data_IF_281020163934
#
_entry.id   IF_281020163934
#
_cell.length_a   1.000
_cell.length_b   1.000
_cell.length_c   1.000
_cell.angle_alpha   90.00
_cell.angle_beta   90.00
_cell.angle_gamma   90.00
#
_symmetry.space_group_name_H-M   'P 1'
#
loop_
_entity.id
_entity.type
_entity.pdbx_description
1 polymer ?
#
# COMPACT_ATOMS: atom_id res chain seq x y z
N UNK A 1 -7.55 -40.81 -14.80
CA UNK A 1 -6.51 -40.81 -13.96
C UNK A 1 -6.40 -39.48 -12.74
N UNK A 2 -6.52 -38.50 -13.57
CA UNK A 2 -6.42 -36.97 -12.77
C UNK A 2 -7.67 -37.62 -11.19
N UNK A 3 -8.85 -37.58 -11.83
CA UNK A 3 -9.93 -38.06 -10.47
C UNK A 3 -9.28 -38.88 -9.39
N UNK A 4 -8.99 -39.92 -9.73
CA UNK A 4 -7.90 -41.13 -9.00
C UNK A 4 -7.12 -40.41 -8.18
N UNK A 5 -6.44 -40.12 -9.10
CA UNK A 5 -5.58 -38.85 -7.83
C UNK A 5 -5.88 -37.87 -7.00
N UNK A 6 -6.74 -37.24 -7.66
CA UNK A 6 -7.08 -36.71 -6.08
C UNK A 6 -8.26 -37.30 -5.32
N UNK A 7 -8.88 -38.33 -5.55
CA UNK A 7 -9.76 -38.95 -4.51
C UNK A 7 -9.00 -39.49 -3.79
N UNK A 8 -7.45 -40.37 -4.34
CA UNK A 8 -6.62 -41.19 -3.33
C UNK A 8 -5.99 -40.08 -2.44
N UNK A 9 -5.38 -38.75 -2.92
CA UNK A 9 -5.15 -37.84 -2.03
C UNK A 9 -5.86 -37.21 -0.72
N UNK A 10 -7.59 -37.44 -1.20
CA UNK A 10 -8.40 -37.08 0.00
C UNK A 10 -8.37 -37.98 0.35
N UNK A 11 -8.69 -39.16 0.44
CA UNK A 11 -8.44 -40.62 1.47
C UNK A 11 -7.19 -40.48 2.29
N UNK A 12 -6.02 -40.03 1.35
CA UNK A 12 -4.56 -39.85 2.61
C UNK A 12 -4.80 -39.17 3.11
N UNK A 13 -5.13 -37.86 3.55
CA UNK A 13 -5.78 -36.65 4.05
C UNK A 13 -6.13 -36.55 5.46
N UNK A 14 -7.02 -38.15 5.08
CA UNK A 14 -7.86 -38.62 6.72
C UNK A 14 -9.39 -38.36 6.39
N UNK A 15 -9.68 -38.41 5.12
CA UNK A 15 -11.23 -38.31 4.33
C UNK A 15 -11.85 -39.69 4.48
N UNK A 16 -12.86 -39.76 4.97
CA UNK A 16 -13.28 -40.70 5.51
C UNK A 16 -14.84 -41.01 4.74
N UNK A 17 -15.13 -41.81 4.01
CA UNK A 17 -16.69 -41.79 3.60
C UNK A 17 -17.52 -41.53 5.05
N UNK A 18 -17.64 -42.66 5.69
CA UNK A 18 -19.09 -42.77 6.93
C UNK A 18 -18.86 -41.00 8.03
N UNK A 19 -17.95 -40.39 7.37
CA UNK A 19 -17.74 -39.31 8.61
C UNK A 19 -18.11 -38.21 7.95
N UNK A 20 -17.81 -37.67 6.94
CA UNK A 20 -17.97 -36.64 5.53
C UNK A 20 -19.39 -36.93 4.57
N UNK A 21 -19.60 -38.25 4.56
CA UNK A 21 -20.63 -38.33 3.23
C UNK A 21 -21.71 -39.17 3.18
N UNK A 22 -21.26 -40.11 4.29
CA UNK A 22 -22.76 -40.97 4.64
C UNK A 22 -23.79 -40.39 5.25
N UNK A 23 -25.00 -41.06 5.64
CA UNK A 23 -26.69 -40.44 5.58
C UNK A 23 -27.07 -41.24 6.18
N UNK A 24 -26.70 -41.94 7.37
CA UNK A 24 -27.73 -42.90 8.29
C UNK A 24 -29.23 -42.62 8.75
N UNK A 25 -28.90 -41.56 9.08
CA UNK A 25 -30.32 -40.70 8.96
C UNK A 25 -30.30 -39.53 9.02
N UNK A 26 -31.40 -38.44 8.95
CA UNK A 26 -32.15 -37.34 8.88
C UNK A 26 -31.09 -36.76 10.14
N UNK A 27 -30.94 -37.43 11.54
CA UNK A 27 -30.47 -36.42 12.25
C UNK A 27 -28.65 -36.77 12.15
N UNK A 28 -28.27 -37.36 11.19
CA UNK A 28 -26.75 -37.68 11.47
C UNK A 28 -26.07 -37.85 9.97
N UNK A 29 -25.86 -36.17 9.71
CA UNK A 29 -26.08 -36.24 8.05
C UNK A 29 -24.13 -35.87 8.02
N UNK A 30 -22.90 -36.43 7.40
CA UNK A 30 -22.12 -36.44 7.18
C UNK A 30 -21.61 -34.80 7.22
N UNK A 31 -20.48 -34.68 7.37
CA UNK A 31 -19.93 -33.01 7.54
C UNK A 31 -20.41 -32.40 6.06
N UNK A 32 -19.83 -32.67 5.25
CA UNK A 32 -19.42 -32.08 3.68
C UNK A 32 -21.03 -32.46 3.34
N UNK A 33 -21.93 -33.18 3.55
CA UNK A 33 -23.65 -33.44 3.22
C UNK A 33 -23.99 -31.94 4.02
N UNK A 34 -23.91 -31.83 5.10
CA UNK A 34 -24.54 -30.20 6.19
C UNK A 34 -24.02 -29.23 5.65
N UNK A 35 -22.53 -29.15 4.84
CA UNK A 35 -22.13 -27.62 4.23
C UNK A 35 -22.94 -27.41 3.15
N UNK A 36 -23.39 -28.77 1.80
CA UNK A 36 -23.34 -28.80 0.80
C UNK A 36 -25.02 -28.29 1.05
N UNK A 37 -26.04 -28.45 2.09
CA UNK A 37 -27.14 -28.19 2.38
C UNK A 37 -27.30 -26.74 3.06
N UNK A 38 -26.20 -26.42 3.28
CA UNK A 38 -26.49 -25.02 4.19
C UNK A 38 -25.75 -23.92 3.14
N UNK A 39 -25.10 -24.23 2.44
CA UNK A 39 -24.11 -23.47 1.45
C UNK A 39 -24.32 -23.50 0.28
N UNK A 40 -24.59 -22.63 -0.87
CA UNK A 40 -24.57 -22.76 -2.12
C UNK A 40 -23.48 -23.31 -2.37
N UNK A 41 -23.63 -24.55 -3.32
CA UNK A 41 -22.58 -24.57 -4.34
C UNK A 41 -21.76 -23.91 -5.67
N UNK A 42 -20.87 -23.88 -5.82
CA UNK A 42 -20.22 -23.56 -6.92
C UNK A 42 -20.65 -24.34 -8.20
N UNK A 43 -20.95 -24.21 -9.48
CA UNK A 43 -20.95 -25.11 -10.54
C UNK A 43 -19.78 -24.73 -11.82
N UNK A 44 -20.19 -25.49 -12.69
CA UNK A 44 -18.65 -25.81 -14.24
C UNK A 44 -17.18 -25.42 -13.44
N UNK A 45 -16.77 -26.20 -12.38
CA UNK A 45 -15.37 -25.89 -11.84
C UNK A 45 -14.76 -24.79 -11.41
N UNK A 46 -16.18 -23.55 -10.88
CA UNK A 46 -15.51 -22.84 -10.04
C UNK A 46 -15.24 -23.02 -8.31
N UNK A 47 -14.61 -22.55 -7.50
CA UNK A 47 -14.91 -22.77 -5.89
C UNK A 47 -15.88 -22.12 -5.51
N UNK A 48 -16.07 -22.90 -4.13
CA UNK A 48 -17.62 -22.66 -3.81
C UNK A 48 -17.03 -21.72 -2.43
N UNK A 49 -17.43 -20.73 -2.38
CA UNK A 49 -17.71 -19.81 -1.18
C UNK A 49 -17.01 -20.17 -0.08
N UNK A 50 -18.10 -21.60 0.33
CA UNK A 50 -18.00 -22.54 1.71
C UNK A 50 -17.74 -23.64 1.11
N UNK A 51 -16.62 -24.05 0.67
CA UNK A 51 -16.36 -25.23 0.42
C UNK A 51 -16.51 -26.37 1.38
N UNK A 52 -16.82 -27.72 0.82
CA UNK A 52 -16.61 -28.96 1.35
C UNK A 52 -15.29 -29.36 1.90
N UNK A 53 -15.30 -30.06 3.24
CA UNK A 53 -13.93 -30.84 3.52
C UNK A 53 -13.71 -31.41 1.99
N UNK A 54 -14.37 -31.94 1.48
CA UNK A 54 -13.51 -32.95 0.35
C UNK A 54 -13.33 -32.22 -1.02
N UNK A 55 -14.16 -30.75 -1.09
CA UNK A 55 -13.80 -29.80 -2.25
C UNK A 55 -12.47 -29.03 -1.74
N UNK A 56 -12.46 -28.74 -0.87
CA UNK A 56 -11.03 -28.24 -0.36
C UNK A 56 -9.60 -29.31 -0.78
N UNK A 57 -9.77 -30.40 -0.26
CA UNK A 57 -8.39 -31.30 -0.89
C UNK A 57 -8.67 -31.63 -2.26
N UNK A 58 -9.62 -31.52 -2.81
CA UNK A 58 -9.72 -31.66 -4.24
C UNK A 58 -9.11 -30.51 -4.84
N UNK A 59 -9.33 -29.56 -4.61
CA UNK A 59 -8.83 -27.74 -4.35
C UNK A 59 -6.92 -28.20 -4.62
N UNK A 60 -6.82 -28.32 -3.54
CA UNK A 60 -4.82 -28.62 -3.03
C UNK A 60 -4.50 -29.76 -3.93
N UNK A 61 -5.02 -30.62 -4.48
CA UNK A 61 -4.26 -31.57 -5.56
C UNK A 61 -4.71 -30.76 -7.32
N UNK A 62 -5.72 -30.20 -7.34
CA UNK A 62 -4.97 -29.85 -8.47
C UNK A 62 -4.14 -28.56 -8.45
N UNK A 63 -4.29 -27.91 -7.39
CA UNK A 63 -2.84 -26.46 -7.11
C UNK A 63 -1.67 -27.15 -7.19
N UNK A 64 -1.39 -28.70 -6.71
CA UNK A 64 0.03 -29.47 -6.87
C UNK A 64 -0.15 -30.05 -8.77
N UNK A 65 -1.22 -30.53 -8.88
CA UNK A 65 -1.09 -30.87 -10.25
C UNK A 65 -0.55 -29.60 -11.05
N UNK A 66 -0.75 -28.70 -10.76
CA UNK A 66 -0.46 -27.25 -11.76
C UNK A 66 0.85 -26.45 -11.34
N UNK A 67 0.97 -26.86 -9.75
CA UNK A 67 2.64 -26.65 -9.94
C UNK A 67 4.07 -27.55 -10.28
N UNK A 68 3.40 -29.16 -10.25
CA UNK A 68 4.24 -29.66 -11.20
C UNK A 68 4.18 -29.30 -13.12
N UNK A 69 2.56 -29.24 -13.39
CA UNK A 69 2.79 -28.47 -14.65
C UNK A 69 3.36 -27.28 -15.25
N UNK A 70 3.50 -26.44 -14.44
CA UNK A 70 3.58 -25.05 -14.73
C UNK A 70 5.79 -24.95 -14.47
N UNK A 71 6.34 -25.89 -14.18
CA UNK A 71 7.14 -26.29 -14.43
C UNK A 71 8.00 -27.23 -15.67
N UNK A 72 6.79 -27.61 -16.12
CA UNK A 72 7.13 -28.27 -17.49
C UNK A 72 6.18 -27.87 -18.85
N UNK A 73 5.19 -26.59 -18.70
CA UNK A 73 4.36 -25.99 -19.81
C UNK A 73 4.89 -24.58 -19.74
N UNK A 74 4.84 -24.34 -20.84
CA UNK A 74 5.42 -23.06 -21.18
C UNK A 74 4.14 -22.56 -21.44
N UNK A 75 4.21 -20.97 -21.29
CA UNK A 75 3.22 -19.98 -20.77
C UNK A 75 2.99 -19.10 -22.24
N UNK A 76 1.74 -18.51 -22.31
CA UNK A 76 1.97 -17.23 -23.07
C UNK A 76 0.83 -16.52 -22.72
N UNK A 77 0.98 -15.70 -22.08
CA UNK A 77 0.38 -14.24 -21.03
C UNK A 77 0.18 -13.26 -22.54
N UNK A 78 -0.55 -12.86 -23.02
CA UNK A 78 -1.11 -11.76 -23.84
C UNK A 78 -0.12 -11.25 -24.24
N UNK A 79 0.98 -10.78 -25.01
CA UNK A 79 1.60 -9.92 -25.24
C UNK A 79 2.85 -9.86 -24.41
N UNK A 80 3.63 -10.92 -23.99
CA UNK A 80 4.59 -11.12 -23.02
C UNK A 80 5.56 -12.27 -23.61
N UNK A 81 5.20 -12.71 -24.73
CA UNK A 81 6.14 -14.27 -25.31
C UNK A 81 5.65 -15.31 -23.93
N UNK A 82 6.57 -16.25 -24.45
CA UNK A 82 6.68 -17.95 -23.98
C UNK A 82 7.46 -17.77 -22.91
N UNK A 83 7.10 -18.13 -22.18
CA UNK A 83 7.94 -18.44 -20.65
C UNK A 83 7.32 -19.88 -20.04
N UNK A 84 7.90 -20.12 -18.79
CA UNK A 84 8.14 -21.00 -18.19
C UNK A 84 7.86 -20.42 -16.96
N UNK A 85 6.58 -20.62 -16.37
CA UNK A 85 6.08 -20.59 -15.05
C UNK A 85 6.39 -20.70 -13.59
N UNK A 86 6.81 -19.32 -13.04
CA UNK A 86 8.17 -20.31 -11.55
C UNK A 86 7.06 -19.76 -10.53
N UNK A 87 5.90 -19.14 -10.47
CA UNK A 87 4.75 -18.52 -9.38
C UNK A 87 3.66 -19.04 -10.11
N UNK A 88 3.70 -20.00 -9.40
CA UNK A 88 1.80 -20.44 -9.52
C UNK A 88 0.71 -19.71 -9.47
N UNK A 89 1.11 -18.56 -8.21
CA UNK A 89 -0.12 -17.51 -8.59
C UNK A 89 -0.29 -16.80 -9.86
N UNK A 90 0.41 -16.51 -10.87
CA UNK A 90 0.61 -16.62 -11.83
C UNK A 90 -0.87 -17.41 -13.46
N UNK A 91 -1.29 -18.02 -12.51
CA UNK A 91 -2.17 -19.58 -12.98
C UNK A 91 -3.56 -18.70 -12.15
N UNK A 92 -3.60 -18.73 -11.07
CA UNK A 92 -5.48 -19.36 -10.01
C UNK A 92 -4.71 -18.69 -8.90
N UNK A 93 -5.78 -18.09 -8.60
CA UNK A 93 -5.28 -16.83 -7.49
C UNK A 93 -6.53 -17.84 -6.42
N UNK A 94 -6.15 -17.55 -4.89
CA UNK A 94 -7.11 -18.16 -4.03
C UNK A 94 -7.02 -17.23 -2.77
N UNK A 95 -8.18 -17.19 -2.07
CA UNK A 95 -8.68 -16.57 -0.93
C UNK A 95 -8.23 -16.86 0.23
N UNK A 96 -7.03 -16.34 0.73
CA UNK A 96 -6.99 -16.92 2.25
C UNK A 96 -7.44 -16.34 2.86
N UNK A 97 -8.51 -17.45 3.60
CA UNK A 97 -10.20 -17.20 4.30
C UNK A 97 -9.25 -16.90 6.19
N UNK A 98 -7.51 -17.53 5.91
CA UNK A 98 -7.19 -16.63 7.02
C UNK A 98 -6.79 -15.04 7.59
N UNK A 99 -6.64 -14.69 6.50
CA UNK A 99 -6.36 -13.59 5.90
C UNK A 99 -8.01 -12.30 6.61
N UNK A 100 -9.20 -13.11 6.07
CA UNK A 100 -10.61 -12.82 6.28
C UNK A 100 -10.81 -12.24 7.79
N UNK A 101 -10.24 -13.98 8.56
CA UNK A 101 -10.13 -13.97 9.66
C UNK A 101 -9.63 -12.62 10.78
N UNK A 102 -8.15 -12.49 10.40
CA UNK A 102 -7.38 -11.63 10.76
C UNK A 102 -8.49 -10.15 10.53
N UNK A 103 -8.71 -10.00 9.57
CA UNK A 103 -9.50 -8.74 9.14
C UNK A 103 -10.94 -8.05 10.05
N UNK A 104 -11.42 -9.24 10.25
CA UNK A 104 -12.81 -9.77 11.09
C UNK A 104 -12.41 -9.15 12.49
N UNK A 105 -11.30 -9.55 13.16
CA UNK A 105 -10.58 -9.32 14.18
C UNK A 105 -10.63 -7.49 14.69
N UNK A 106 -9.70 -7.57 13.94
CA UNK A 106 -9.12 -5.87 13.88
C UNK A 106 -10.51 -4.89 13.32
N UNK A 107 -11.44 -5.20 13.14
CA UNK A 107 -12.91 -4.27 12.53
C UNK A 107 -13.39 -3.90 14.28
N UNK A 108 -13.06 -4.55 14.80
CA UNK A 108 -13.34 -4.02 16.09
C UNK A 108 -12.43 -3.92 17.20
N UNK A 109 -11.66 -3.00 16.81
CA UNK A 109 -10.27 -2.45 17.64
C UNK A 109 -11.05 -0.93 17.16
N UNK A 110 -10.96 -0.17 18.51
CA UNK A 110 -11.08 1.23 18.51
C UNK A 110 -9.48 1.72 18.52
N UNK A 111 -9.01 1.74 17.23
CA UNK A 111 -7.68 2.35 16.51
C UNK A 111 -7.85 4.01 17.07
N UNK A 112 -6.78 4.75 17.81
CA UNK A 112 -6.90 5.97 18.56
C UNK A 112 -6.33 6.56 17.24
N UNK A 113 -7.17 7.84 16.98
CA UNK A 113 -6.37 8.78 15.54
C UNK A 113 -4.99 9.59 16.48
N UNK A 114 -4.44 9.87 15.54
CA UNK A 114 -2.87 10.43 15.96
C UNK A 114 -3.22 11.59 15.05
N UNK A 115 -2.64 13.22 15.41
CA UNK A 115 -2.51 14.17 15.29
C UNK A 115 -3.69 14.85 14.34
N UNK A 116 -4.98 14.58 14.31
CA UNK A 116 -6.25 14.98 13.84
C UNK A 116 -6.37 16.59 14.46
N UNK A 117 -6.19 16.71 15.70
CA UNK A 117 -6.06 17.95 16.66
C UNK A 117 -5.30 18.83 15.66
N UNK A 118 -4.65 18.53 14.80
CA UNK A 118 -3.61 19.53 13.95
C UNK A 118 -4.27 20.05 12.46
N UNK A 119 -5.45 19.24 12.08
CA UNK A 119 -5.77 19.70 11.16
C UNK A 119 -6.84 20.40 10.65
N UNK A 120 -7.72 21.19 10.11
CA UNK A 120 -8.77 21.60 9.19
C UNK A 120 -8.41 22.95 10.43
N UNK A 121 -7.72 23.42 11.02
CA UNK A 121 -7.15 24.87 11.61
C UNK A 121 -7.72 25.95 11.19
N UNK A 122 -8.55 26.64 11.74
CA UNK A 122 -9.17 28.27 11.10
C UNK A 122 -9.13 29.07 12.09
N UNK A 123 -8.78 30.57 11.85
CA UNK A 123 -9.55 31.42 12.70
C UNK A 123 -11.16 31.81 12.53
N UNK A 124 -11.87 31.67 11.03
CA UNK A 124 -12.68 31.51 10.16
C UNK A 124 -13.66 30.73 10.93
N UNK A 125 -15.09 31.39 11.34
CA UNK A 125 -16.07 30.73 11.73
C UNK A 125 -16.90 30.55 10.65
N UNK A 126 -17.34 31.47 9.71
CA UNK A 126 -18.21 31.22 8.70
C UNK A 126 -18.18 30.56 7.20
N UNK A 127 -18.92 29.73 7.18
CA UNK A 127 -19.00 29.18 5.79
C UNK A 127 -19.29 30.33 4.61
N UNK A 128 -17.81 30.45 3.58
CA UNK A 128 -18.60 31.12 2.58
C UNK A 128 -16.91 30.64 1.86
N UNK A 129 -17.52 31.18 0.35
CA UNK A 129 -15.70 30.88 -0.36
C UNK A 129 -14.64 31.84 -0.18
N UNK A 130 -15.04 33.06 0.35
CA UNK A 130 -13.95 34.00 1.01
C UNK A 130 -12.73 33.29 1.90
N UNK A 131 -13.46 32.92 2.98
CA UNK A 131 -12.82 32.40 3.92
C UNK A 131 -12.77 30.94 3.32
N UNK A 132 -13.00 29.81 2.73
CA UNK A 132 -12.35 28.75 2.68
C UNK A 132 -10.96 28.91 1.63
N UNK A 133 -11.14 30.19 0.55
CA UNK A 133 -9.91 30.33 -0.27
C UNK A 133 -8.96 31.08 0.68
N UNK A 134 -9.13 31.77 1.54
CA UNK A 134 -7.96 32.59 2.53
C UNK A 134 -7.46 31.29 3.44
N UNK A 135 -7.84 30.27 3.84
CA UNK A 135 -7.61 29.20 4.64
C UNK A 135 -6.63 28.21 3.71
N UNK A 136 -7.23 28.18 2.28
CA UNK A 136 -6.20 27.00 1.33
C UNK A 136 -4.53 27.98 1.28
N UNK A 137 -4.75 29.08 0.84
CA UNK A 137 -3.71 30.31 0.50
C UNK A 137 -2.82 30.84 1.90
N UNK A 138 -3.49 29.76 3.39
CA UNK A 138 -2.38 30.00 3.97
C UNK A 138 -1.02 29.36 3.46
N UNK A 139 0.22 30.17 4.00
CA UNK A 139 1.57 29.69 3.88
C UNK A 139 2.19 28.97 5.15
N UNK A 140 1.16 28.33 6.30
CA UNK A 140 1.38 27.52 7.17
C UNK A 140 2.62 26.31 6.70
N UNK A 141 3.04 26.36 7.73
CA UNK A 141 3.95 24.91 7.62
C UNK A 141 3.38 23.75 9.06
N UNK A 142 2.93 22.30 8.19
CA UNK A 142 2.61 21.76 9.51
C UNK A 142 3.37 21.67 10.45
N UNK A 143 3.42 21.32 12.08
CA UNK A 143 3.91 21.17 13.21
C UNK A 143 4.78 19.70 12.77
N UNK A 144 5.52 19.38 12.08
CA UNK A 144 6.68 18.00 11.75
C UNK A 144 6.78 17.49 12.79
N UNK A 145 7.45 18.47 13.82
CA UNK A 145 7.80 17.76 15.41
C UNK A 145 6.71 17.07 16.38
N UNK A 146 5.49 17.62 16.40
CA UNK A 146 4.39 16.84 16.57
C UNK A 146 3.91 15.47 15.67
N UNK A 147 4.13 15.73 14.51
CA UNK A 147 4.13 14.20 13.57
C UNK A 147 4.73 13.42 13.38
N UNK A 148 6.12 13.94 13.73
CA UNK A 148 7.45 13.04 13.49
C UNK A 148 8.36 12.83 14.43
N UNK A 149 8.02 13.30 15.44
CA UNK A 149 9.23 13.99 16.67
C UNK A 149 9.39 12.27 17.40
N UNK A 150 10.29 12.71 18.03
CA UNK A 150 11.38 11.35 18.52
C UNK A 150 10.39 11.27 20.36
N UNK A 151 9.59 11.98 20.56
CA UNK A 151 8.45 11.80 21.60
C UNK A 151 7.53 10.89 21.86
N UNK A 152 7.71 10.11 20.77
CA UNK A 152 6.53 8.49 21.06
C UNK A 152 7.46 7.24 20.76
N UNK A 153 6.68 5.76 21.51
CA UNK A 153 7.45 5.11 21.10
C UNK A 153 7.71 4.02 20.16
N UNK A 154 6.72 5.01 19.15
CA UNK A 154 6.64 4.61 17.42
C UNK A 154 6.97 5.42 16.89
N UNK A 155 7.83 5.11 15.80
CA UNK A 155 7.62 6.42 14.50
C UNK A 155 6.97 6.00 13.12
N UNK A 156 6.26 7.14 12.89
CA UNK A 156 5.46 7.06 11.41
C UNK A 156 6.64 6.57 10.66
N UNK A 157 5.84 5.37 9.78
CA UNK A 157 6.60 4.92 8.62
C UNK A 157 5.97 5.29 7.41
N UNK A 158 4.59 4.88 7.31
CA UNK A 158 3.66 5.86 6.43
C UNK A 158 2.19 6.11 7.13
N UNK A 159 1.36 7.37 6.50
CA UNK A 159 0.56 7.85 7.49
C UNK A 159 -0.76 8.26 5.98
N UNK A 160 -1.76 7.92 5.80
CA UNK A 160 -2.65 9.40 5.21
C UNK A 160 -4.00 9.23 6.40
N UNK A 161 -4.54 10.22 6.39
CA UNK A 161 -4.93 11.33 7.33
C UNK A 161 -5.99 12.29 6.34
N UNK A 162 -7.34 11.60 6.28
CA UNK A 162 -8.34 13.05 5.90
C UNK A 162 -9.25 13.83 6.81
N UNK A 163 -9.54 14.74 7.33
CA UNK A 163 -10.40 15.32 7.65
C UNK A 163 -11.24 16.49 7.39
N UNK A 164 -12.30 16.46 7.23
CA UNK A 164 -13.76 17.24 6.42
C UNK A 164 -14.11 17.85 8.05
N UNK A 165 -14.25 19.14 7.49
CA UNK A 165 -15.02 20.18 8.31
C UNK A 165 -16.22 20.65 7.57
N UNK A 166 -17.32 19.94 7.73
CA UNK A 166 -18.34 20.36 6.83
C UNK A 166 -19.41 21.71 7.32
N UNK A 167 -19.06 22.05 8.61
CA UNK A 167 -19.74 23.49 9.07
C UNK A 167 -18.72 24.99 8.18
N UNK A 168 -17.63 24.51 7.82
CA UNK A 168 -16.57 25.74 7.10
C UNK A 168 -16.71 25.21 5.86
N UNK A 169 -16.68 24.20 5.54
CA UNK A 169 -16.54 23.27 3.80
C UNK A 169 -15.21 23.36 3.86
N UNK A 170 -14.58 23.17 4.25
CA UNK A 170 -13.26 23.18 4.04
C UNK A 170 -12.91 21.63 4.50
N UNK A 171 -11.69 20.73 3.70
CA UNK A 171 -11.31 19.97 3.88
C UNK A 171 -9.34 19.46 3.66
N UNK A 172 -9.33 18.64 4.22
CA UNK A 172 -7.28 18.43 4.54
C UNK A 172 -7.10 17.27 4.91
N UNK A 173 -6.27 16.65 3.45
CA UNK A 173 -5.55 15.71 3.68
C UNK A 173 -4.07 15.62 4.22
N UNK A 174 -3.43 14.40 4.60
CA UNK A 174 -2.19 14.46 4.95
C UNK A 174 -1.41 13.35 4.16
N UNK A 175 -0.61 13.32 3.55
CA UNK A 175 0.19 12.25 3.28
C UNK A 175 1.52 11.75 4.22
N UNK A 176 1.68 11.14 4.27
CA UNK A 176 2.99 10.97 4.49
C UNK A 176 4.05 9.51 4.82
N UNK A 177 4.88 9.58 3.89
CA UNK A 177 5.55 8.45 3.39
C UNK A 177 7.40 8.64 4.01
N UNK A 178 8.01 7.42 3.97
CA UNK A 178 9.36 6.91 4.61
C UNK A 178 10.37 6.60 3.96
N UNK A 179 11.85 7.20 3.72
CA UNK A 179 12.77 7.22 3.02
C UNK A 179 13.71 6.80 3.81
N UNK A 180 15.02 6.15 3.57
CA UNK A 180 16.67 6.07 3.97
C UNK A 180 17.63 6.11 2.98
N UNK A 181 18.52 6.85 3.06
CA UNK A 181 19.77 6.72 2.44
C UNK A 181 21.05 6.79 3.13
N UNK A 182 22.08 6.34 2.67
CA UNK A 182 23.56 6.31 3.27
C UNK A 182 23.39 7.62 4.18
N UNK A 183 24.30 7.71 5.20
CA UNK A 183 24.43 8.63 5.74
C UNK A 183 25.53 10.27 5.24
N UNK A 184 26.67 9.43 4.18
CA UNK A 184 27.35 10.06 3.23
C UNK A 184 27.07 10.24 2.33
N UNK A 185 25.66 10.23 1.79
CA UNK A 185 24.61 10.83 1.05
C UNK A 185 23.16 12.01 1.27
N UNK A 186 23.20 11.56 2.35
CA UNK A 186 22.01 12.39 2.93
C UNK A 186 22.31 14.16 2.70
N UNK A 187 23.59 14.75 2.78
CA UNK A 187 24.04 15.81 2.39
C UNK A 187 23.62 16.05 0.77
N UNK A 188 24.01 15.07 -0.44
CA UNK A 188 24.01 15.15 -1.29
C UNK A 188 23.12 15.09 -2.06
N UNK A 189 21.61 13.98 -1.28
CA UNK A 189 20.30 14.04 -1.36
C UNK A 189 19.55 15.02 -0.93
N UNK A 190 20.09 16.16 0.07
CA UNK A 190 19.40 17.27 -0.10
C UNK A 190 19.76 18.91 -0.64
N UNK A 191 20.94 18.43 -1.07
CA UNK A 191 21.51 19.02 -2.49
C UNK A 191 20.76 19.17 -4.03
N UNK A 192 20.52 18.03 -4.02
CA UNK A 192 19.83 17.42 -5.51
C UNK A 192 18.19 17.74 -5.76
N UNK A 193 18.00 17.52 -4.20
CA UNK A 193 15.99 17.25 -4.36
C UNK A 193 15.48 18.72 -4.80
N UNK A 194 16.22 19.53 -4.78
CA UNK A 194 15.48 21.11 -5.97
C UNK A 194 16.33 21.37 -7.46
N UNK A 195 16.99 19.75 -7.70
CA UNK A 195 17.50 19.91 -9.57
C UNK A 195 16.43 18.76 -9.72
N UNK A 196 16.11 18.58 -11.15
CA UNK A 196 15.12 18.26 -11.82
C UNK A 196 15.92 16.58 -12.47
N UNK A 197 15.34 15.74 -11.52
CA UNK A 197 15.61 14.22 -12.43
C UNK A 197 14.40 13.61 -12.62
N UNK A 198 14.40 12.24 -12.91
CA UNK A 198 12.82 12.27 -14.07
C UNK A 198 12.16 11.39 -12.12
N UNK A 199 13.32 10.40 -11.53
CA UNK A 199 13.08 9.60 -10.40
C UNK A 199 12.70 10.79 -9.45
N UNK A 200 12.79 11.96 -9.28
CA UNK A 200 12.70 13.08 -8.13
C UNK A 200 11.44 13.02 -8.02
N UNK A 201 10.69 13.51 -9.50
CA UNK A 201 9.15 13.18 -9.16
C UNK A 201 8.27 12.16 -8.54
N UNK A 202 9.09 10.99 -8.06
CA UNK A 202 8.38 10.43 -6.97
C UNK A 202 8.48 10.79 -5.83
N UNK A 203 9.05 11.60 -5.16
CA UNK A 203 8.85 12.36 -4.28
C UNK A 203 8.12 13.69 -4.06
N UNK A 204 7.40 13.90 -4.81
CA UNK A 204 6.76 14.79 -4.96
C UNK A 204 4.93 13.96 -5.02
N UNK A 205 5.21 12.36 -5.50
CA UNK A 205 4.09 12.20 -5.45
C UNK A 205 4.28 11.22 -3.81
N UNK A 206 3.94 11.68 -2.88
CA UNK A 206 3.93 10.87 -1.49
C UNK A 206 2.99 9.51 -0.93
N UNK A 207 2.03 9.92 -1.53
CA UNK A 207 0.81 8.37 -2.10
C UNK A 207 1.83 7.67 -2.32
N UNK A 208 2.39 7.71 -3.70
CA UNK A 208 2.80 6.52 -4.26
C UNK A 208 4.56 6.38 -3.85
N UNK A 209 4.91 6.96 -3.20
CA UNK A 209 6.60 6.72 -2.58
C UNK A 209 6.35 5.46 -1.47
N UNK A 210 6.26 4.47 -1.84
CA UNK A 210 6.09 3.32 -1.49
C UNK A 210 6.68 2.00 -2.64
N UNK A 211 7.17 0.54 -2.13
CA UNK A 211 7.39 -0.34 -3.18
C UNK A 211 6.44 -0.91 -3.34
N UNK A 212 6.08 -2.10 -3.92
CA UNK A 212 4.73 -2.58 -4.10
C UNK A 212 5.54 -4.55 -4.73
N UNK A 213 4.34 -5.24 -4.53
CA UNK A 213 4.21 -6.36 -4.68
C UNK A 213 4.10 -6.87 -6.09
N UNK A 214 4.83 -7.27 -6.87
CA UNK A 214 4.92 -7.55 -8.36
C UNK A 214 4.24 -8.76 -8.92
N UNK A 215 3.24 -8.63 -9.15
CA UNK A 215 2.24 -9.86 -9.09
C UNK A 215 1.00 -9.77 -10.00
N UNK A 216 0.36 -10.78 -10.61
CA UNK A 216 -0.93 -10.86 -11.17
C UNK A 216 -2.33 -10.87 -10.56
N UNK A 217 -2.24 -11.53 -9.18
CA UNK A 217 -2.90 -11.59 -7.94
C UNK A 217 -3.20 -11.09 -6.73
N UNK A 218 -3.67 -11.83 -5.66
CA UNK A 218 -3.81 -11.14 -4.60
C UNK A 218 -2.76 -11.94 -3.83
N UNK A 219 -2.14 -11.10 -2.86
CA UNK A 219 -1.22 -11.29 -2.13
C UNK A 219 -1.21 -11.21 -0.53
N UNK A 220 -1.36 -11.71 0.61
CA UNK A 220 -1.96 -11.49 2.09
C UNK A 220 -0.50 -10.56 2.45
N UNK A 221 -0.11 -10.28 3.53
CA UNK A 221 0.55 -9.10 4.34
C UNK A 221 1.47 -10.41 4.75
N UNK A 222 0.85 -11.58 5.08
CA UNK A 222 2.02 -13.03 6.04
C UNK A 222 2.48 -13.44 4.28
N UNK A 223 1.44 -13.27 3.66
CA UNK A 223 2.79 -14.23 2.44
C UNK A 223 4.04 -13.17 2.14
N UNK A 224 3.87 -12.30 1.84
CA UNK A 224 4.38 -10.94 1.67
C UNK A 224 5.99 -10.94 2.63
N UNK A 225 5.30 -11.43 3.69
CA UNK A 225 6.25 -11.10 5.07
C UNK A 225 6.86 -12.45 4.69
N UNK A 226 6.29 -14.13 4.64
CA UNK A 226 7.27 -15.23 5.00
C UNK A 226 7.94 -15.80 3.77
N UNK A 227 7.39 -15.47 2.39
CA UNK A 227 7.59 -16.15 1.17
C UNK A 227 8.21 -15.09 0.49
N UNK A 228 7.32 -14.20 -0.25
CA UNK A 228 7.49 -13.65 -1.38
C UNK A 228 8.46 -12.21 -1.61
N UNK A 229 8.83 -11.86 -0.10
CA UNK A 229 9.82 -10.66 -0.18
C UNK A 229 10.56 -10.22 -1.33
N UNK A 230 11.15 -11.71 -2.30
CA UNK A 230 11.81 -11.09 -3.25
C UNK A 230 11.19 -10.64 -4.30
N UNK A 231 9.75 -10.37 -4.16
CA UNK A 231 8.93 -10.04 -5.59
C UNK A 231 8.66 -8.35 -5.43
N UNK A 232 9.10 -7.87 -4.22
CA UNK A 232 8.80 -6.08 -4.20
C UNK A 232 9.82 -5.50 -5.11
N UNK A 233 9.29 -4.79 -6.11
CA UNK A 233 9.68 -3.71 -7.22
C UNK A 233 9.54 -2.54 -6.56
N UNK A 234 10.36 -1.45 -7.19
CA UNK A 234 10.55 -0.13 -7.00
C UNK A 234 10.63 0.03 -4.98
N UNK A 235 11.76 -0.81 -4.97
CA UNK A 235 12.83 -0.69 -3.70
C UNK A 235 13.15 0.48 -3.49
N UNK A 236 13.89 1.31 -4.30
CA UNK A 236 14.88 2.40 -4.40
C UNK A 236 14.27 3.33 -5.70
N UNK A 237 14.57 4.37 -5.41
CA UNK A 237 14.81 5.13 -6.34
C UNK A 237 16.43 5.62 -6.23
N UNK A 238 16.48 6.35 -7.62
CA UNK A 238 17.85 7.35 -8.03
C UNK A 238 18.09 8.62 -8.21
N UNK A 239 18.41 9.17 -7.04
CA UNK A 239 18.65 10.83 -7.18
C UNK A 239 19.80 11.63 -7.73
N UNK A 240 20.18 12.67 -8.33
CA UNK A 240 21.06 13.13 -9.35
C UNK A 240 21.35 12.69 -10.19
N UNK A 241 22.76 12.47 -10.61
CA UNK A 241 22.75 12.86 -12.32
C UNK A 241 23.80 11.37 -12.33
N UNK A 242 24.12 11.22 -13.44
CA UNK A 242 25.13 9.62 -14.09
C UNK A 242 26.58 9.71 -12.90
N UNK A 243 26.80 10.84 -12.94
CA UNK A 243 27.91 10.60 -11.81
C UNK A 243 27.95 10.52 -10.47
N UNK A 244 26.85 11.18 -9.67
CA UNK A 244 26.37 11.31 -8.58
C UNK A 244 24.86 10.82 -8.27
N UNK A 245 24.90 9.68 -8.62
CA UNK A 245 23.64 8.42 -8.40
C UNK A 245 23.40 8.25 -6.56
N UNK A 246 22.84 8.73 -6.04
CA UNK A 246 22.22 8.47 -4.79
C UNK A 246 20.54 7.89 -4.34
N UNK A 247 21.04 6.56 -4.22
CA UNK A 247 20.28 5.65 -3.72
C UNK A 247 19.52 5.62 -2.87
N UNK A 248 18.09 6.20 -2.79
CA UNK A 248 17.16 6.16 -1.19
C UNK A 248 16.47 5.03 -1.48
N UNK A 249 16.18 4.26 -0.50
CA UNK A 249 15.02 3.23 -0.86
C UNK A 249 13.95 3.64 0.39
N UNK A 250 12.60 3.06 -0.01
CA UNK A 250 11.37 3.03 0.41
C UNK A 250 11.33 2.27 1.38
N UNK A 251 10.77 2.93 2.97
CA UNK A 251 10.33 2.11 3.65
C UNK A 251 8.87 1.51 3.91
N UNK A 252 7.97 1.73 3.29
CA UNK A 252 6.95 0.88 2.80
C UNK A 252 6.66 0.31 1.61
N UNK A 253 6.16 -0.80 1.76
CA UNK A 253 5.67 -1.12 0.59
C UNK A 253 3.91 -1.42 0.61
N UNK A 254 3.15 -2.25 -0.81
CA UNK A 254 2.05 -2.53 -0.47
C UNK A 254 1.56 -3.93 -1.16
N UNK A 255 0.66 -4.19 -0.79
CA UNK A 255 0.17 -5.13 -1.47
C UNK A 255 -1.30 -5.64 -1.13
N UNK A 256 -1.91 -6.37 -2.48
CA UNK A 256 -3.61 -6.38 -2.71
C UNK A 256 -3.65 -7.96 -2.00
N UNK A 257 -4.99 -7.64 -1.18
CA UNK A 257 -5.77 -9.02 -1.06
C UNK A 257 -6.72 -8.98 -1.51
N UNK A 258 -7.45 -10.11 -1.55
CA UNK A 258 -8.70 -10.59 -1.73
C UNK A 258 -9.82 -10.10 -0.59
N UNK A 259 -10.34 -9.57 -0.56
CA UNK A 259 -11.87 -9.28 0.61
C UNK A 259 -13.15 -9.47 0.62
N UNK A 260 -13.46 -10.77 0.81
CA UNK A 260 -15.06 -11.20 1.00
C UNK A 260 -15.94 -10.20 0.67
N UNK A 261 -16.03 -9.07 1.68
CA UNK A 261 -16.70 -7.18 1.39
C UNK A 261 -16.54 -6.61 0.50
N UNK A 262 -15.06 -5.94 0.43
CA UNK A 262 -14.67 -5.08 -0.50
C UNK A 262 -14.18 -5.36 -1.68
N UNK A 263 -14.15 -7.11 -2.42
CA UNK A 263 -13.28 -7.36 -3.54
C UNK A 263 -12.01 -7.11 -3.05
N UNK A 264 -11.39 -6.16 -3.24
CA UNK A 264 -9.79 -5.93 -2.91
C UNK A 264 -9.86 -5.25 -1.31
N UNK A 265 -8.85 -5.46 -0.95
CA UNK A 265 -8.27 -4.37 0.04
C UNK A 265 -6.55 -4.23 0.00
N UNK A 266 -5.97 -3.26 0.15
CA UNK A 266 -4.45 -2.67 0.27
C UNK A 266 -4.33 -3.00 1.25
N UNK A 267 -3.04 -2.76 1.43
CA UNK A 267 -1.96 -3.05 2.99
C UNK A 267 -1.05 -1.88 2.57
N UNK A 268 -0.83 -1.43 3.69
CA UNK A 268 0.46 -0.79 3.67
C UNK A 268 0.98 -1.11 5.13
N UNK A 269 2.36 -2.04 4.57
CA UNK A 269 3.29 -2.57 5.45
C UNK A 269 4.91 -2.32 5.28
N UNK A 270 5.60 -2.56 6.39
CA UNK A 270 7.38 -1.92 5.87
C UNK A 270 7.66 -2.95 5.32
N UNK A 271 8.36 -2.02 4.20
CA UNK A 271 9.15 -2.56 2.99
C UNK A 271 9.89 -4.02 3.18
N UNK A 272 10.57 -4.68 2.43
CA UNK A 272 11.52 -5.49 2.33
C UNK A 272 12.51 -5.13 3.42
N UNK A 273 13.45 -4.11 2.93
CA UNK A 273 14.39 -3.28 3.52
C UNK A 273 14.50 -2.75 4.85
N UNK A 274 12.79 -2.54 5.56
CA UNK A 274 12.50 -2.00 6.75
C UNK A 274 12.71 -3.43 7.57
N UNK A 275 12.14 -4.51 7.06
CA UNK A 275 12.09 -5.76 7.64
C UNK A 275 13.33 -6.56 7.67
N UNK A 276 14.31 -6.55 6.95
CA UNK A 276 15.20 -6.31 6.87
C UNK A 276 16.33 -6.07 8.56
N UNK A 277 16.35 -4.73 8.33
CA UNK A 277 16.61 -3.93 9.20
C UNK A 277 16.15 -4.26 10.56
N UNK A 278 14.61 -4.34 10.81
CA UNK A 278 13.89 -4.32 12.23
C UNK A 278 14.07 -6.11 12.49
N UNK A 279 14.71 -6.79 11.82
CA UNK A 279 14.31 -8.76 11.70
C UNK A 279 12.62 -8.99 12.07
N UNK A 280 12.29 -7.87 11.26
CA UNK A 280 10.30 -8.43 10.91
C UNK A 280 10.47 -9.70 10.27
N UNK A 281 9.89 -10.91 10.75
CA UNK A 281 9.43 -12.16 10.00
C UNK A 281 8.35 -12.50 9.77
N UNK A 282 7.16 -11.99 10.18
CA UNK A 282 5.90 -12.26 10.28
C UNK A 282 5.17 -11.28 10.46
N UNK A 283 4.01 -10.73 10.02
CA UNK A 283 3.10 -9.96 9.61
C UNK A 283 1.88 -9.98 9.17
N UNK A 284 0.80 -10.08 10.34
CA UNK A 284 -0.99 -10.23 10.14
C UNK A 284 -1.56 -9.19 8.92
N UNK A 285 -1.18 -8.19 8.48
CA UNK A 285 -1.45 -6.89 7.91
C UNK A 285 -1.89 -5.60 9.08
N UNK A 286 -1.69 -6.13 10.55
CA UNK A 286 -1.63 -5.01 11.62
C UNK A 286 -1.07 -5.11 12.27
N UNK A 287 -0.06 -6.37 12.98
CA UNK A 287 0.90 -6.44 13.55
C UNK A 287 1.85 -6.93 12.65
N UNK A 288 3.49 -6.55 13.05
CA UNK A 288 4.33 -7.45 12.39
C UNK A 288 5.30 -7.67 13.67
N UNK A 289 5.78 -8.63 13.87
CA UNK A 289 6.61 -9.68 14.30
C UNK A 289 7.97 -9.80 14.31
N UNK A 290 8.79 -9.94 15.00
CA UNK A 290 10.06 -10.40 14.88
C UNK A 290 10.42 -11.97 14.83
N UNK A 291 11.17 -12.53 15.03
CA UNK A 291 11.58 -13.89 15.77
C UNK A 291 11.45 -14.23 17.11
N UNK A 292 11.35 -13.30 18.09
CA UNK A 292 11.37 -13.37 19.64
C UNK A 292 9.59 -13.14 19.82
N UNK A 293 8.73 -12.78 19.19
CA UNK A 293 7.34 -12.53 18.77
C UNK A 293 7.11 -11.45 19.40
N UNK A 294 7.86 -10.27 19.65
CA UNK A 294 7.99 -9.07 19.54
C UNK A 294 6.83 -8.22 18.61
N UNK A 295 6.42 -7.64 19.00
CA UNK A 295 5.34 -6.40 17.92
C UNK A 295 6.80 -5.30 17.67
N UNK A 296 7.00 -5.01 16.38
CA UNK A 296 8.20 -3.67 15.92
C UNK A 296 7.23 -2.94 15.26
N UNK A 297 6.24 -3.64 14.53
CA UNK A 297 5.26 -2.37 13.38
C UNK A 297 3.81 -2.45 13.50
N UNK A 298 3.38 -1.62 13.83
CA UNK A 298 1.71 -1.99 14.13
C UNK A 298 0.68 -1.12 12.77
N UNK A 299 0.12 -1.08 11.73
CA UNK A 299 -1.12 -0.70 10.92
C UNK A 299 -2.35 -0.79 11.71
N UNK A 300 -2.36 0.80 11.47
CA UNK A 300 -4.00 1.26 12.34
C UNK A 300 -4.66 1.97 10.84
N UNK A 301 -6.06 1.44 10.84
CA UNK A 301 -6.97 1.54 10.07
C UNK A 301 -8.32 2.49 10.86
N UNK A 302 -8.54 3.84 10.96
CA UNK A 302 -10.01 4.18 11.76
C UNK A 302 -10.79 4.89 10.35
N UNK A 303 -11.88 4.73 10.36
CA UNK A 303 -12.68 5.58 9.58
C UNK A 303 -14.01 6.37 10.54
N UNK A 304 -14.40 7.70 10.36
CA UNK A 304 -15.28 7.57 10.43
C UNK A 304 -16.45 9.36 9.88
N UNK A 305 -17.39 8.04 9.70
CA UNK A 305 -18.39 8.27 8.58
C UNK A 305 -17.75 8.18 7.03
N UNK A 306 -18.14 8.95 6.40
CA UNK A 306 -17.78 8.73 4.73
C UNK A 306 -16.46 9.51 4.28
N UNK A 307 -16.10 10.48 4.88
CA UNK A 307 -14.85 11.21 4.75
C UNK A 307 -14.11 11.50 5.61
N UNK A 308 -14.04 11.53 7.11
CA UNK A 308 -12.90 10.97 7.70
C UNK A 308 -12.14 9.60 7.66
N UNK A 309 -11.12 9.71 7.60
CA UNK A 309 -10.82 8.60 7.89
C UNK A 309 -8.45 8.83 8.18
N UNK A 310 -8.61 7.57 8.86
CA UNK A 310 -6.51 7.86 8.83
C UNK A 310 -5.96 6.04 9.19
N UNK A 311 -5.25 6.45 8.00
CA UNK A 311 -4.53 5.05 7.45
C UNK A 311 -2.85 5.34 8.37
N UNK A 312 -2.36 4.78 9.32
CA UNK A 312 -1.19 4.51 9.73
C UNK A 312 -0.01 3.30 10.16
N UNK A 313 0.81 3.71 9.48
CA UNK A 313 1.94 2.54 10.01
C UNK A 313 3.02 3.01 10.64
N UNK A 314 3.16 2.34 12.21
CA UNK A 314 3.98 2.95 13.14
C UNK A 314 5.03 1.78 13.04
N UNK A 315 6.35 2.13 13.27
CA UNK A 315 7.40 1.11 13.82
C UNK A 315 7.62 1.45 15.14
N UNK A 316 8.66 0.86 15.86
CA UNK A 316 9.49 0.98 17.06
C UNK A 316 10.07 1.55 16.99
N UNK A 317 10.69 3.28 17.77
CA UNK A 317 11.42 3.62 17.79
C UNK A 317 12.36 3.66 17.88
N UNK A 318 12.81 2.98 18.94
CA UNK A 318 14.09 1.90 19.68
C UNK A 318 14.63 1.22 18.81
N UNK A 319 13.87 0.34 18.22
CA UNK A 319 14.50 -0.68 17.23
C UNK A 319 14.32 -0.15 15.64
N UNK A 320 13.93 1.09 15.17
CA UNK A 320 14.34 1.48 14.06
C UNK A 320 15.47 2.17 13.96
N UNK A 321 15.55 3.05 15.09
CA UNK A 321 16.72 4.02 15.81
C UNK A 321 18.39 3.07 15.58
N UNK A 322 17.96 2.16 16.19
CA UNK A 322 19.20 0.99 17.01
C UNK A 322 19.65 0.60 15.30
N UNK A 323 18.99 0.08 14.63
CA UNK A 323 19.06 -0.90 13.22
C UNK A 323 19.66 0.47 12.15
N UNK A 324 19.22 1.68 11.84
CA UNK A 324 19.37 2.59 10.98
C UNK A 324 20.86 3.30 11.42
N UNK A 325 21.28 3.44 12.87
CA UNK A 325 22.26 3.59 13.04
C UNK A 325 23.99 2.35 12.78
N UNK A 326 23.23 1.35 13.21
CA UNK A 326 24.13 0.34 13.35
C UNK A 326 24.22 -0.23 11.34
N UNK A 327 23.19 -0.07 10.39
CA UNK A 327 23.80 0.33 8.90
C UNK A 327 24.21 1.25 8.20
N UNK A 328 24.83 2.13 9.33
CA UNK A 328 24.98 3.83 8.77
C UNK A 328 23.97 4.52 7.53
N UNK A 329 22.47 4.78 7.80
CA UNK A 329 21.43 5.00 7.29
C UNK A 329 21.11 6.80 8.06
N UNK A 330 20.68 6.98 6.99
CA UNK A 330 19.47 8.18 7.76
C UNK A 330 18.29 7.95 6.88
N UNK A 331 17.06 8.45 8.19
CA UNK A 331 15.69 8.54 7.74
C UNK A 331 15.50 10.40 7.35
N UNK A 332 14.37 9.89 6.67
CA UNK A 332 13.73 11.35 6.10
C UNK A 332 12.19 10.80 5.78
N UNK A 333 11.24 11.73 5.74
CA UNK A 333 9.86 11.46 5.65
C UNK A 333 9.55 12.66 4.08
N UNK A 334 8.25 12.07 4.03
CA UNK A 334 8.18 12.68 2.37
C UNK A 334 6.50 12.95 3.03
N UNK A 335 6.23 14.27 3.25
CA UNK A 335 5.20 14.78 3.61
C UNK A 335 4.59 15.56 2.96
N UNK A 336 3.20 15.41 2.53
CA UNK A 336 1.94 16.26 1.60
C UNK A 336 0.94 16.44 2.44
N UNK A 337 0.43 18.00 2.09
CA UNK A 337 -0.51 18.56 2.57
C UNK A 337 -0.92 19.18 1.69
N UNK A 338 -2.79 18.40 1.28
CA UNK A 338 -3.47 18.98 0.56
C UNK A 338 -4.35 19.93 1.32
N UNK A 339 -5.57 20.85 0.69
CA UNK A 339 -6.64 21.55 0.76
C UNK A 339 -7.13 21.82 0.09
N UNK A 340 -8.71 21.13 0.26
CA UNK A 340 -10.04 21.45 -0.75
C UNK A 340 -10.67 21.80 0.36
N UNK A 341 -11.80 22.79 -0.68
CA UNK A 341 -13.55 22.99 -0.31
C UNK A 341 -13.88 21.68 -0.03
N UNK A 342 -14.69 21.26 0.53
CA UNK A 342 -15.42 19.68 0.85
C UNK A 342 -16.25 19.64 -0.53
N UNK A 343 -16.56 18.68 -0.65
CA UNK A 343 -17.86 17.99 -1.78
C UNK A 343 -19.09 19.33 -1.37
N UNK A 344 -19.53 19.76 0.15
CA UNK A 344 -20.68 20.53 0.28
C UNK A 344 -20.26 22.07 -0.33
N UNK A 345 -19.38 22.69 -0.09
CA UNK A 345 -18.74 23.40 -0.73
C UNK A 345 -18.71 23.97 -2.10
N UNK A 346 -18.04 22.40 -2.91
CA UNK A 346 -17.75 22.80 -4.40
C UNK A 346 -19.88 22.34 -4.81
N UNK A 347 -20.25 21.78 -3.94
CA UNK A 347 -21.59 21.60 -4.61
C UNK A 347 -21.99 23.20 -5.11
N UNK A 348 -21.78 23.97 -3.97
CA UNK A 348 -22.75 25.35 -3.58
C UNK A 348 -21.73 26.42 -4.86
N UNK A 349 -20.72 26.16 -5.04
CA UNK A 349 -19.78 27.22 -5.43
C UNK A 349 -19.30 27.01 -6.94
N UNK A 350 -19.10 25.62 -6.89
CA UNK A 350 -18.55 25.18 -8.26
C UNK A 350 -16.76 25.72 -8.97
N UNK A 351 -17.02 26.48 -10.09
CA UNK A 351 -15.89 26.68 -10.33
C UNK A 351 -15.46 28.12 -10.07
N UNK A 352 -16.07 28.96 -9.21
CA UNK A 352 -16.36 30.05 -8.93
C UNK A 352 -15.27 29.87 -7.40
N UNK A 353 -15.03 29.10 -6.73
CA UNK A 353 -13.78 28.97 -5.96
C UNK A 353 -12.87 28.14 -5.94
N UNK A 354 -11.75 28.96 -5.92
CA UNK A 354 -9.96 28.10 -5.91
C UNK A 354 -10.29 26.14 -5.95
N UNK A 355 -10.09 25.82 -6.34
CA UNK A 355 -9.98 24.11 -6.24
C UNK A 355 -9.07 23.47 -5.57
N UNK A 356 -7.59 23.66 -4.96
CA UNK A 356 -6.89 23.40 -4.07
C UNK A 356 -5.70 24.40 -3.72
N UNK A 357 -5.01 23.34 -3.04
CA UNK A 357 -3.68 23.68 -2.98
C UNK A 357 -2.67 22.54 -1.99
N UNK A 358 -2.03 22.39 -2.87
CA UNK A 358 -0.91 21.64 -2.78
C UNK A 358 0.62 21.46 -2.40
N UNK A 359 0.81 20.51 -1.46
CA UNK A 359 2.68 21.81 -0.78
C UNK A 359 3.02 20.20 -0.55
N UNK A 360 3.97 19.86 -0.85
CA UNK A 360 4.96 18.52 -0.41
C UNK A 360 6.25 19.01 0.01
N UNK A 361 7.08 17.96 0.88
CA UNK A 361 8.10 18.30 1.66
C UNK A 361 8.74 17.03 2.23
N UNK A 362 9.75 17.28 2.14
CA UNK A 362 10.82 16.54 2.27
C UNK A 362 11.45 16.98 3.86
N UNK A 363 11.29 15.98 5.27
CA UNK A 363 11.15 16.48 6.59
C UNK A 363 12.30 15.59 6.97
N UNK A 364 13.41 16.46 8.17
CA UNK A 364 14.26 14.99 8.60
C UNK A 364 14.61 15.60 10.13
N UNK A 365 15.33 14.79 10.79
CA UNK A 365 15.47 15.12 12.30
C UNK A 365 17.51 15.79 12.54
N UNK A 366 17.68 16.29 12.70
CA UNK A 366 19.15 16.76 13.18
C UNK A 366 18.62 17.36 14.87
N UNK A 367 19.29 15.39 15.26
CA UNK A 367 18.52 15.85 16.59
C UNK A 367 17.52 15.50 17.20
N UNK A 368 16.67 16.60 17.92
CA UNK A 368 15.66 16.75 18.37
C UNK A 368 14.57 17.92 17.54
N UNK A 369 15.26 18.49 16.70
CA UNK A 369 15.07 19.72 15.67
C UNK A 369 14.45 18.98 14.28
N UNK A 370 12.94 19.13 13.71
CA UNK A 370 12.53 18.99 12.56
C UNK A 370 13.62 20.09 11.51
N UNK A 371 14.11 19.40 10.05
CA UNK A 371 14.60 20.02 9.74
C UNK A 371 13.54 20.07 8.25
N UNK A 372 13.19 20.90 7.45
CA UNK A 372 12.64 20.19 5.91
C UNK A 372 13.11 21.12 4.73
N UNK A 373 13.23 20.65 4.02
CA UNK A 373 12.85 21.51 2.28
C UNK A 373 11.68 21.48 1.88
N UNK A 374 10.79 22.35 1.18
CA UNK A 374 9.64 22.71 0.76
C UNK A 374 9.94 22.08 -1.05
N UNK A 375 9.12 20.80 -1.40
CA UNK A 375 9.58 20.48 -2.61
C UNK A 375 8.51 21.15 -3.83
N UNK A 376 9.10 22.40 -4.49
CA UNK A 376 8.84 22.62 -5.74
C UNK A 376 8.81 21.86 -6.54
N UNK A 377 7.73 21.55 -7.97
CA UNK A 377 7.49 21.10 -9.37
C UNK A 377 8.53 21.78 -9.83
N UNK A 378 9.51 21.48 -10.60
CA UNK A 378 10.47 21.61 -11.21
C UNK A 378 10.76 21.11 -12.94
N UNK A 379 10.50 21.81 -13.79
CA UNK A 379 10.12 21.67 -15.00
C UNK A 379 12.02 21.28 -15.68
N UNK A 380 11.76 20.18 -16.30
CA UNK A 380 13.26 19.86 -17.47
C UNK A 380 13.36 21.20 -17.83
N UNK A 381 15.17 21.22 -18.06
CA UNK A 381 15.69 22.18 -18.75
C UNK A 381 15.76 21.62 -20.46
N UNK A 382 14.86 21.94 -21.10
CA UNK A 382 14.69 21.76 -22.32
C UNK A 382 15.94 22.36 -23.29
N UNK A 383 16.98 21.52 -23.55
CA UNK A 383 18.04 22.09 -24.65
C UNK A 383 17.66 23.19 -25.48
N UNK A 384 17.81 23.89 -25.88
CA UNK A 384 17.07 25.10 -27.24
C UNK A 384 17.74 23.76 -28.61
N UNK A 385 18.23 23.22 -28.57
CA UNK A 385 18.28 21.91 -29.71
C UNK A 385 17.01 21.09 -29.90
N UNK A 386 15.66 21.08 -28.91
CA UNK A 386 14.75 20.54 -29.51
C UNK A 386 13.77 21.59 -30.05
N UNK A 387 14.25 22.47 -30.35
CA UNK A 387 13.20 23.68 -30.66
C UNK A 387 12.21 23.41 -32.33
N UNK A 388 13.42 22.43 -32.93
CA UNK A 388 13.41 21.79 -34.27
C UNK A 388 12.35 21.19 -34.56
N UNK A 389 12.21 19.98 -33.31
CA UNK A 389 11.05 19.20 -32.95
C UNK A 389 9.66 19.70 -32.90
N UNK A 390 9.43 21.17 -32.10
CA UNK A 390 8.51 21.52 -31.46
C UNK A 390 7.51 22.36 -32.68
N UNK A 391 8.86 22.94 -34.09
CA UNK A 391 8.58 23.40 -34.72
C UNK A 391 8.26 22.96 -36.19
N UNK A 392 8.62 21.49 -36.02
CA UNK A 392 8.14 20.61 -37.08
C UNK A 392 6.96 19.54 -36.60
N UNK A 393 6.61 19.38 -35.55
CA UNK A 393 5.46 19.08 -34.93
C UNK A 393 4.09 19.76 -35.79
N UNK A 394 4.17 21.86 -35.32
CA UNK A 394 3.34 22.36 -35.61
C UNK A 394 3.05 22.60 -36.89
N UNK A 395 4.33 22.54 -37.63
CA UNK A 395 4.17 22.47 -39.23
C UNK A 395 3.25 21.03 -40.01
N UNK A 396 3.20 19.90 -39.17
CA UNK A 396 2.90 18.82 -39.58
C UNK A 396 1.04 19.23 -39.45
N UNK A 397 0.61 20.07 -38.67
CA UNK A 397 -0.78 19.92 -38.23
C UNK A 397 -1.43 21.55 -39.07
N UNK A 398 -0.32 22.07 -39.07
CA UNK A 398 -1.19 23.46 -40.07
C UNK A 398 -1.05 23.12 -41.84
N UNK A 399 -0.94 21.84 -42.24
CA UNK A 399 -1.31 21.87 -43.63
C UNK A 399 -2.78 20.72 -43.46
N UNK A 400 -3.31 20.84 -42.61
CA UNK A 400 -4.48 19.13 -42.84
C UNK A 400 -5.69 20.40 -42.93
N UNK A 401 -5.80 22.07 -43.09
CA UNK A 401 -6.63 22.64 -43.23
C UNK A 401 -6.71 23.27 -44.70
N UNK A 402 -7.17 22.53 -45.50
CA UNK A 402 -7.37 23.42 -47.51
C UNK A 402 -8.43 21.99 -47.87
#
# INVERSE_FOLDING_TARGET
>A
MIISIAFQYLLNQGWDEKIFWECEDKNNLGIDICIRNTYMRSTHGAKSKVMTVAEKYVWCVKHRMEAVFASQLQYNYYGQGVRYISDYYEIDDFTNTYQDYVNSRYTKIEDKWIHTDQMVKTPYKEFSAENIEKWMKKKDTPDFTVWLGEKTDARILYAYTNIVNEVLGIEEAIWISSGIVKNNDFEKLIAEVNVYSEERSELLNVAEFHSYVETCGFYTPQEVCAVQSVKEANESINIGNEKNVIQVYKLVATCLSEHIENIEKTFYLPSRIARILTGITYGDGYEYINDNNEVVCKYSDVSKGENNQQECLQIDSHILESSLKENDYRMFWVFRVYRSPSSKAYELYGNDITHDTDRSYIVWFDEEKSRYIELKEIEPVIAENNNDYVLKVKSLYDGLDD
#
